data_IF_889461626222
#
_entry.id   IF_889461626222
#
_cell.length_a   1.000
_cell.length_b   1.000
_cell.length_c   1.000
_cell.angle_alpha   90.00
_cell.angle_beta   90.00
_cell.angle_gamma   90.00
#
_symmetry.space_group_name_H-M   'P 1'
#
loop_
_entity.id
_entity.type
_entity.pdbx_description
1 polymer ?
#
# COMPACT_ATOMS: atom_id res chain seq x y z
N UNK A 1 -28.73 -36.88 7.60
CA UNK A 1 -27.93 -38.55 7.74
C UNK A 1 -27.12 -37.83 6.43
N UNK A 2 -26.01 -38.22 6.16
CA UNK A 2 -25.06 -38.23 5.09
C UNK A 2 -24.47 -39.18 4.98
N UNK A 3 -23.90 -39.77 4.03
CA UNK A 3 -23.63 -41.12 3.20
C UNK A 3 -21.92 -40.51 3.33
N UNK A 4 -21.08 -41.96 4.53
CA UNK A 4 -19.61 -42.07 4.54
C UNK A 4 -19.27 -43.03 3.30
N UNK A 5 -18.23 -42.55 2.46
CA UNK A 5 -17.88 -43.17 1.46
C UNK A 5 -16.24 -43.71 1.83
N UNK A 6 -16.09 -44.64 1.27
CA UNK A 6 -14.92 -45.24 1.25
C UNK A 6 -13.30 -45.13 0.38
N UNK A 7 -12.67 -45.01 0.07
CA UNK A 7 -11.84 -44.70 -0.99
C UNK A 7 -11.66 -45.87 -2.17
N UNK A 8 -12.91 -46.63 -2.14
CA UNK A 8 -13.35 -47.17 -3.37
C UNK A 8 -14.63 -46.73 -3.83
N UNK A 9 -15.01 -45.59 -3.21
CA UNK A 9 -16.64 -45.14 -3.64
C UNK A 9 -17.29 -46.25 -3.19
N UNK A 10 -17.73 -46.51 -2.36
CA UNK A 10 -19.00 -47.27 -1.72
C UNK A 10 -19.12 -47.18 -0.23
N UNK A 11 -20.60 -46.75 -0.30
CA UNK A 11 -20.88 -46.54 0.92
C UNK A 11 -20.92 -47.21 2.22
N UNK A 12 -20.35 -46.91 3.13
CA UNK A 12 -19.85 -47.64 4.12
C UNK A 12 -20.63 -47.17 5.14
N UNK A 13 -21.36 -46.31 5.47
CA UNK A 13 -22.25 -45.40 6.78
C UNK A 13 -23.11 -44.26 6.49
N UNK A 14 -23.30 -43.99 7.53
CA UNK A 14 -24.20 -42.86 7.41
C UNK A 14 -23.80 -42.43 8.53
N UNK A 15 -23.73 -40.68 8.86
CA UNK A 15 -23.35 -40.37 10.26
C UNK A 15 -24.16 -38.66 10.02
N UNK A 16 -24.54 -37.63 10.97
CA UNK A 16 -25.64 -37.06 11.32
C UNK A 16 -25.07 -36.07 11.12
N UNK A 17 -25.54 -34.51 10.12
CA UNK A 17 -24.60 -33.55 10.35
C UNK A 17 -24.55 -32.72 11.60
N UNK A 18 -22.90 -31.94 11.78
CA UNK A 18 -22.97 -31.11 12.94
C UNK A 18 -24.09 -30.42 12.76
N UNK A 19 -23.89 -29.60 14.19
CA UNK A 19 -25.13 -28.02 14.11
C UNK A 19 -24.92 -27.44 13.46
N UNK A 20 -23.06 -26.91 12.89
CA UNK A 20 -22.61 -25.95 12.16
C UNK A 20 -23.46 -25.72 10.84
N UNK A 21 -23.85 -26.89 9.84
CA UNK A 21 -24.23 -26.87 8.86
C UNK A 21 -25.75 -26.49 8.72
N UNK A 22 -26.04 -26.49 9.85
CA UNK A 22 -27.31 -25.33 10.31
C UNK A 22 -27.55 -23.86 10.24
N UNK A 23 -25.86 -23.46 10.25
CA UNK A 23 -26.17 -22.01 10.82
C UNK A 23 -26.24 -21.04 9.42
N UNK A 24 -27.12 -19.71 9.69
CA UNK A 24 -27.56 -19.07 8.30
C UNK A 24 -26.21 -18.46 7.72
N UNK A 25 -26.74 -18.44 6.50
CA UNK A 25 -25.51 -17.89 4.80
C UNK A 25 -25.53 -16.81 5.53
N UNK A 26 -24.45 -16.02 5.99
CA UNK A 26 -24.29 -14.58 5.84
C UNK A 26 -22.92 -14.33 4.88
N UNK A 27 -23.55 -13.61 3.87
CA UNK A 27 -21.95 -13.22 3.08
C UNK A 27 -21.18 -12.09 3.29
N UNK A 28 -22.20 -11.51 3.74
CA UNK A 28 -21.34 -10.15 4.42
C UNK A 28 -20.12 -10.31 5.36
N UNK A 29 -20.71 -11.34 6.27
CA UNK A 29 -20.17 -10.99 7.49
C UNK A 29 -18.56 -12.35 6.97
N UNK A 30 -18.31 -13.37 5.92
CA UNK A 30 -17.44 -14.36 5.65
C UNK A 30 -16.56 -12.73 4.58
N UNK A 31 -16.80 -12.62 3.68
CA UNK A 31 -15.96 -11.00 2.71
C UNK A 31 -15.74 -10.53 3.73
N UNK A 32 -16.18 -10.08 5.02
CA UNK A 32 -15.32 -8.78 5.69
C UNK A 32 -14.36 -10.04 6.41
N UNK A 33 -14.63 -10.90 7.21
CA UNK A 33 -13.57 -11.82 7.87
C UNK A 33 -12.43 -12.09 6.35
N UNK A 34 -12.85 -12.56 5.34
CA UNK A 34 -11.75 -12.60 3.82
C UNK A 34 -10.75 -11.14 3.77
N UNK A 35 -11.35 -10.25 3.93
CA UNK A 35 -10.55 -9.39 3.65
C UNK A 35 -9.68 -8.52 4.49
N UNK A 36 -10.27 -9.12 6.07
CA UNK A 36 -8.97 -8.93 7.03
C UNK A 36 -8.37 -9.51 7.09
N UNK A 37 -8.38 -10.68 6.79
CA UNK A 37 -7.60 -11.94 6.89
C UNK A 37 -6.14 -12.07 5.88
N UNK A 38 -6.60 -11.27 4.61
CA UNK A 38 -5.70 -11.15 2.98
C UNK A 38 -4.72 -10.03 3.91
N UNK A 39 -5.63 -9.05 4.05
CA UNK A 39 -4.70 -7.43 4.75
C UNK A 39 -3.56 -7.73 5.89
N UNK A 40 -3.92 -9.05 6.24
CA UNK A 40 -2.75 -9.06 7.80
C UNK A 40 -1.45 -10.15 6.64
N UNK A 41 -1.85 -10.36 5.75
CA UNK A 41 -0.74 -11.10 5.21
C UNK A 41 0.02 -10.28 4.09
N UNK A 42 -0.48 -8.84 3.83
CA UNK A 42 0.30 -7.96 2.99
C UNK A 42 1.55 -7.39 3.65
N UNK A 43 2.12 -8.02 2.95
CA UNK A 43 4.20 -7.11 3.54
C UNK A 43 4.03 -5.48 3.53
N UNK A 44 4.67 -4.91 4.46
CA UNK A 44 4.61 -3.83 5.06
C UNK A 44 5.61 -3.51 3.96
N UNK A 45 5.66 -2.26 2.94
CA UNK A 45 6.58 -1.62 1.93
C UNK A 45 6.75 -0.41 1.99
N UNK A 46 7.59 0.32 1.68
CA UNK A 46 8.10 1.77 1.52
C UNK A 46 9.09 2.47 0.81
N UNK A 47 8.58 3.45 0.42
CA UNK A 47 10.56 4.13 -0.30
C UNK A 47 10.91 5.01 0.84
N UNK A 48 12.22 4.66 0.58
CA UNK A 48 13.69 5.12 1.19
C UNK A 48 12.88 6.92 1.70
N UNK A 49 13.34 7.47 3.04
CA UNK A 49 12.60 8.31 3.33
C UNK A 49 13.26 9.63 2.61
N UNK A 50 14.28 9.89 2.06
CA UNK A 50 15.18 10.66 1.20
C UNK A 50 15.38 10.35 -0.23
N UNK A 51 14.85 9.09 -0.43
CA UNK A 51 14.89 9.43 -2.49
C UNK A 51 13.85 10.79 -2.83
N UNK A 52 15.10 10.65 -4.50
CA UNK A 52 14.66 12.10 -5.00
C UNK A 52 15.09 13.55 -4.49
N UNK A 53 15.79 12.99 -2.89
CA UNK A 53 16.15 14.44 -2.56
C UNK A 53 17.39 14.47 -2.09
N UNK A 54 17.97 13.62 -2.26
CA UNK A 54 19.96 13.38 -2.65
C UNK A 54 20.46 14.03 -3.49
N UNK A 55 20.26 15.30 -3.57
CA UNK A 55 20.84 16.32 -5.02
C UNK A 55 21.31 17.80 -4.49
N UNK A 56 21.92 18.66 -4.90
CA UNK A 56 22.37 20.30 -4.39
C UNK A 56 21.12 20.68 -4.90
N UNK A 57 20.13 20.12 -5.44
CA UNK A 57 19.29 21.38 -6.07
C UNK A 57 18.38 22.11 -4.87
N UNK A 58 18.12 23.76 -4.91
CA UNK A 58 17.70 24.77 -4.70
C UNK A 58 17.10 25.48 -5.38
N UNK A 59 16.21 26.13 -4.75
CA UNK A 59 15.57 27.31 -5.68
C UNK A 59 16.11 28.43 -4.12
N UNK A 60 16.53 29.60 -5.59
CA UNK A 60 16.91 30.93 -4.97
C UNK A 60 16.29 31.76 -5.28
N UNK A 61 15.20 32.69 -4.73
CA UNK A 61 14.22 33.35 -5.14
C UNK A 61 14.71 35.15 -4.80
N UNK A 62 16.04 35.80 -4.76
CA UNK A 62 16.50 36.75 -4.44
C UNK A 62 16.41 37.26 -5.43
N UNK A 63 16.26 38.55 -5.24
CA UNK A 63 16.05 40.10 -6.35
C UNK A 63 17.56 40.51 -6.19
N UNK A 64 18.23 40.53 -5.41
CA UNK A 64 19.65 41.04 -5.44
C UNK A 64 20.39 39.52 -6.13
N UNK A 65 20.73 40.34 -7.54
CA UNK A 65 21.99 39.63 -8.28
C UNK A 65 22.72 38.73 -7.67
N UNK A 66 22.24 36.70 -7.32
CA UNK A 66 22.95 36.12 -6.73
C UNK A 66 23.34 35.36 -8.04
N UNK A 67 24.39 35.30 -8.08
CA UNK A 67 25.18 34.12 -9.24
C UNK A 67 24.41 32.65 -9.69
N UNK A 68 23.73 32.36 -8.33
CA UNK A 68 22.90 31.00 -8.71
C UNK A 68 21.33 31.07 -8.75
N UNK A 69 20.75 32.78 -8.90
CA UNK A 69 19.11 32.80 -8.94
C UNK A 69 18.74 31.94 -10.05
N UNK A 70 17.39 31.28 -9.07
CA UNK A 70 16.49 30.61 -10.37
C UNK A 70 15.27 31.87 -10.93
N UNK A 71 15.31 32.94 -10.36
CA UNK A 71 14.47 33.92 -11.03
C UNK A 71 15.15 35.35 -12.09
N UNK A 72 13.79 35.16 -13.03
CA UNK A 72 14.58 36.37 -14.10
C UNK A 72 15.41 35.60 -15.15
N UNK A 73 15.08 34.16 -15.28
CA UNK A 73 15.66 33.63 -16.33
C UNK A 73 14.66 33.01 -17.23
N UNK A 74 13.89 33.41 -17.56
CA UNK A 74 12.94 32.67 -18.68
C UNK A 74 12.49 31.50 -18.61
N UNK A 75 12.72 30.85 -17.40
CA UNK A 75 12.65 29.84 -17.12
C UNK A 75 11.67 29.43 -16.09
N UNK A 76 11.55 28.28 -15.59
CA UNK A 76 9.97 27.93 -14.62
C UNK A 76 11.31 27.79 -13.39
N UNK A 77 10.19 28.35 -12.09
CA UNK A 77 10.55 28.45 -10.92
C UNK A 77 10.87 27.65 -10.04
N UNK A 78 11.44 26.28 -10.40
CA UNK A 78 11.43 25.06 -9.69
C UNK A 78 12.83 24.68 -9.07
N UNK A 79 13.18 24.42 -7.97
CA UNK A 79 14.56 24.01 -7.82
C UNK A 79 15.41 23.34 -8.50
N UNK A 80 16.46 23.91 -8.70
CA UNK A 80 17.56 23.27 -9.81
C UNK A 80 18.83 23.13 -9.31
N UNK A 81 19.32 21.94 -9.86
CA UNK A 81 20.85 21.61 -9.30
C UNK A 81 21.70 22.78 -9.51
N UNK A 82 22.49 22.61 -8.65
CA UNK A 82 23.85 23.56 -8.95
C UNK A 82 25.26 23.18 -8.86
N UNK A 83 25.50 22.95 -10.15
CA UNK A 83 26.81 22.49 -10.64
C UNK A 83 27.99 23.25 -10.33
N UNK A 84 29.48 22.46 -10.16
CA UNK A 84 30.80 23.54 -9.82
C UNK A 84 30.96 24.68 -10.72
N UNK A 85 30.59 24.48 -12.12
CA UNK A 85 31.05 25.53 -12.90
C UNK A 85 30.11 26.87 -12.91
N UNK A 86 29.00 26.60 -12.15
CA UNK A 86 28.17 27.96 -12.09
C UNK A 86 26.90 27.07 -13.11
N UNK A 87 25.88 28.13 -12.89
CA UNK A 87 24.85 28.19 -13.89
C UNK A 87 23.69 27.53 -12.90
N UNK A 88 22.25 26.53 -13.54
CA UNK A 88 21.20 26.38 -13.17
C UNK A 88 21.42 24.92 -13.96
N UNK A 89 21.26 23.72 -13.04
CA UNK A 89 20.93 22.42 -13.63
C UNK A 89 19.93 22.11 -13.84
N UNK A 90 19.54 20.52 -13.91
CA UNK A 90 17.95 20.35 -14.02
C UNK A 90 17.40 20.30 -13.02
N UNK A 91 15.80 20.51 -13.39
CA UNK A 91 14.92 20.38 -11.94
C UNK A 91 15.14 18.75 -11.15
N UNK A 92 15.06 19.23 -9.85
CA UNK A 92 15.22 17.86 -9.10
C UNK A 92 13.92 18.47 -7.92
N UNK A 93 14.07 17.20 -6.76
CA UNK A 93 13.19 17.54 -5.36
C UNK A 93 11.47 17.15 -5.80
N UNK A 94 11.07 18.03 -7.08
CA UNK A 94 9.42 17.91 -7.16
C UNK A 94 8.96 17.00 -8.26
N UNK A 95 7.35 16.45 -7.98
CA UNK A 95 7.60 14.82 -8.18
C UNK A 95 7.33 15.42 -9.86
N UNK A 96 7.34 16.05 -10.32
CA UNK A 96 7.07 16.15 -11.62
C UNK A 96 8.60 16.06 -12.72
N UNK A 97 9.68 16.19 -11.94
CA UNK A 97 10.78 16.48 -12.25
C UNK A 97 11.51 14.64 -12.56
N UNK A 98 11.86 14.67 -13.36
CA UNK A 98 12.76 13.20 -13.32
C UNK A 98 13.45 12.95 -12.60
N UNK A 99 13.48 11.89 -11.56
CA UNK A 99 14.18 11.59 -10.76
C UNK A 99 13.85 12.33 -9.14
N UNK A 100 12.65 13.33 -9.57
CA UNK A 100 11.98 14.10 -8.04
C UNK A 100 11.71 13.01 -7.29
N UNK A 101 11.52 13.65 -6.03
CA UNK A 101 10.39 12.81 -5.31
C UNK A 101 9.08 12.72 -5.66
N UNK A 102 9.02 11.25 -5.15
CA UNK A 102 7.00 10.87 -5.78
C UNK A 102 6.31 11.89 -4.48
N UNK A 103 5.31 12.18 -5.18
CA UNK A 103 3.79 12.77 -4.07
C UNK A 103 3.55 11.58 -3.22
N UNK A 104 3.55 11.77 -2.20
CA UNK A 104 2.87 10.47 -1.27
C UNK A 104 3.81 9.33 -1.18
N UNK A 105 5.02 8.97 -1.21
CA UNK A 105 5.23 8.08 -1.54
C UNK A 105 4.74 6.80 0.01
N UNK A 106 4.88 5.52 -0.74
CA UNK A 106 3.83 4.90 0.36
C UNK A 106 5.20 4.64 1.75
N UNK A 107 4.39 4.72 2.59
CA UNK A 107 5.08 4.76 3.93
C UNK A 107 5.13 3.65 4.41
N UNK A 108 5.92 3.31 5.67
CA UNK A 108 6.08 2.30 6.51
C UNK A 108 4.58 2.25 7.64
N UNK A 109 3.43 1.31 6.82
CA UNK A 109 2.44 1.35 7.24
C UNK A 109 2.08 -0.19 7.34
N UNK A 110 1.36 -0.06 8.68
CA UNK A 110 0.28 -1.36 8.96
C UNK A 110 -1.18 -1.39 8.03
N UNK A 111 -1.37 -2.77 7.02
CA UNK A 111 -2.06 -2.78 6.66
C UNK A 111 -3.21 -3.62 6.91
N UNK A 112 -3.30 -4.08 8.37
CA UNK A 112 -3.72 -5.07 9.00
C UNK A 112 -4.83 -4.83 9.63
N UNK A 113 -6.31 -5.12 8.74
CA UNK A 113 -7.59 -4.60 9.18
C UNK A 113 -7.83 -5.15 10.63
N UNK A 114 -8.69 -4.86 11.84
CA UNK A 114 -9.01 -5.54 13.02
C UNK A 114 -10.32 -6.37 12.62
N UNK A 115 -10.45 -6.94 13.35
CA UNK A 115 -12.14 -8.34 12.97
C UNK A 115 -12.32 -8.43 14.35
N UNK A 116 -13.35 -8.37 15.03
CA UNK A 116 -14.23 -8.66 16.16
C UNK A 116 -13.80 -9.96 16.50
N UNK A 117 -13.61 -10.74 17.26
CA UNK A 117 -13.59 -12.68 17.65
C UNK A 117 -14.71 -13.17 17.59
N UNK A 118 -15.62 -12.32 17.51
CA UNK A 118 -16.99 -12.85 17.64
C UNK A 118 -17.54 -13.19 16.30
N UNK A 119 -17.40 -11.74 15.55
CA UNK A 119 -17.82 -12.21 13.89
C UNK A 119 -16.82 -13.33 13.42
N UNK A 120 -15.51 -13.10 13.64
CA UNK A 120 -14.81 -14.37 12.76
C UNK A 120 -15.40 -15.34 12.96
N UNK A 121 -15.52 -15.75 14.40
CA UNK A 121 -15.80 -17.42 14.55
C UNK A 121 -17.67 -17.52 13.85
N UNK A 122 -18.58 -16.79 13.97
CA UNK A 122 -19.43 -16.43 12.92
C UNK A 122 -19.35 -16.81 11.41
N UNK A 123 -19.12 -16.03 11.00
CA UNK A 123 -18.16 -16.07 9.40
C UNK A 123 -17.29 -17.30 8.94
N UNK A 124 -17.00 -17.96 10.23
CA UNK A 124 -16.36 -19.46 9.71
C UNK A 124 -17.17 -20.57 9.83
N UNK A 125 -17.70 -20.57 10.52
CA UNK A 125 -18.95 -21.00 10.71
C UNK A 125 -20.33 -21.32 9.86
N UNK A 126 -20.54 -20.18 9.09
CA UNK A 126 -21.51 -20.01 8.06
C UNK A 126 -20.36 -20.01 6.63
N UNK A 127 -19.31 -20.32 6.82
CA UNK A 127 -18.79 -20.74 5.37
C UNK A 127 -18.68 -22.03 4.95
#
# INVERSE_FOLDING_TARGET
MVKVYSLTGKSTGEIELPEVFKTPYRPDLIQRAVVAIRSRRRQVHATDPSAGLKTSAAYFGSRRRSYRQTINKEMSRLPREKPGGGGLGRVRIVPQSVKGRVAHPPKNKDWGEKINNKEYKFALKSA
#
